data_IF_283876685831
#
_entry.id   IF_283876685831
#
_cell.length_a   1.000
_cell.length_b   1.000
_cell.length_c   1.000
_cell.angle_alpha   90.00
_cell.angle_beta   90.00
_cell.angle_gamma   90.00
#
_symmetry.space_group_name_H-M   'P 1'
#
loop_
_entity.id
_entity.type
_entity.pdbx_description
1 polymer ?
#
# COMPACT_ATOMS: atom_id res chain seq x y z
N UNK A 1 -24.31 12.44 7.34
CA UNK A 1 -23.21 12.02 5.96
C UNK A 1 -22.59 10.28 6.63
N UNK A 2 -22.49 9.15 5.89
CA UNK A 2 -22.26 8.33 5.87
C UNK A 2 -20.60 8.38 6.66
N UNK A 3 -20.53 8.69 7.73
CA UNK A 3 -18.81 8.61 8.21
C UNK A 3 -17.52 7.28 8.05
N UNK A 4 -18.00 5.89 7.48
CA UNK A 4 -17.85 5.24 7.18
C UNK A 4 -16.38 5.25 6.41
N UNK A 5 -15.24 5.32 6.97
CA UNK A 5 -14.07 5.48 5.40
C UNK A 5 -13.86 3.97 5.77
N UNK A 6 -14.35 3.18 6.56
CA UNK A 6 -13.87 1.73 6.34
C UNK A 6 -13.58 1.38 5.18
N UNK A 7 -12.40 0.03 4.82
CA UNK A 7 -12.12 -0.19 3.68
C UNK A 7 -13.38 -1.01 3.19
N UNK A 8 -13.86 -1.97 3.64
CA UNK A 8 -15.37 -2.44 3.53
C UNK A 8 -16.77 -2.16 4.73
N UNK A 9 -17.35 -1.28 4.04
CA UNK A 9 -18.25 -0.70 4.41
C UNK A 9 -19.44 -1.97 5.47
N UNK A 10 -19.27 -2.95 5.46
CA UNK A 10 -19.98 -4.31 5.58
C UNK A 10 -19.80 -4.87 6.94
N UNK A 11 -17.61 -4.28 7.23
CA UNK A 11 -17.22 -5.00 8.03
C UNK A 11 -16.39 -4.07 8.66
N UNK A 12 -17.09 -2.83 9.23
CA UNK A 12 -16.17 -1.87 9.90
C UNK A 12 -15.63 -2.01 10.79
N UNK A 13 -14.31 -1.41 11.34
CA UNK A 13 -13.75 -2.03 12.19
C UNK A 13 -12.61 -2.91 11.92
N UNK A 14 -12.93 -3.43 10.62
CA UNK A 14 -11.23 -4.52 10.20
C UNK A 14 -10.63 -3.40 8.74
N UNK A 15 -8.91 -3.47 9.03
CA UNK A 15 -8.45 -2.85 8.52
C UNK A 15 -8.50 -3.35 6.93
N UNK A 16 -7.54 -2.03 6.11
CA UNK A 16 -7.12 -2.58 4.66
C UNK A 16 -6.75 -4.10 4.54
N UNK A 17 -5.71 -4.00 5.73
CA UNK A 17 -4.98 -5.59 4.93
C UNK A 17 -5.10 -6.70 6.58
N UNK A 18 -6.41 -6.96 6.44
CA UNK A 18 -7.00 -8.16 7.88
C UNK A 18 -5.84 -9.55 7.69
N UNK A 19 -5.45 -9.75 6.88
CA UNK A 19 -4.61 -11.20 6.55
C UNK A 19 -3.28 -10.76 7.33
N UNK A 20 -2.76 -9.20 7.74
CA UNK A 20 -1.80 -8.69 7.68
C UNK A 20 -1.21 -8.17 9.28
N UNK A 21 -0.71 -8.47 10.25
CA UNK A 21 -0.57 -7.38 11.78
C UNK A 21 0.54 -6.20 10.93
N UNK A 22 0.06 -5.09 11.29
CA UNK A 22 0.59 -3.94 11.54
C UNK A 22 -0.16 -2.77 12.15
N UNK A 23 0.70 -2.08 11.86
CA UNK A 23 0.25 -0.41 12.33
C UNK A 23 -0.90 0.40 11.55
N UNK A 24 -1.92 1.17 12.11
CA UNK A 24 -3.12 1.42 11.40
C UNK A 24 -3.35 3.02 12.28
N UNK A 25 -3.35 4.05 11.26
CA UNK A 25 -3.80 4.97 12.08
C UNK A 25 -5.55 5.12 11.60
N UNK A 26 -6.19 5.74 12.83
CA UNK A 26 -7.51 5.36 13.50
C UNK A 26 -7.83 6.36 14.18
N UNK A 27 -8.98 7.47 13.78
CA UNK A 27 -9.29 8.61 14.33
C UNK A 27 -8.09 9.26 15.13
N UNK A 28 -6.80 9.64 14.29
CA UNK A 28 -6.07 10.61 14.70
C UNK A 28 -4.96 9.31 15.71
N UNK A 29 -5.37 8.13 15.72
CA UNK A 29 -4.69 6.97 17.20
C UNK A 29 -3.75 6.59 16.01
N UNK A 30 -2.71 5.88 16.72
CA UNK A 30 -1.89 4.38 16.17
C UNK A 30 -2.65 3.49 16.65
N UNK A 31 -2.92 2.23 16.26
CA UNK A 31 -3.47 0.87 16.36
C UNK A 31 -2.59 -0.10 16.21
N UNK A 32 -2.40 -1.24 16.32
CA UNK A 32 -1.74 -2.20 15.83
C UNK A 32 -2.72 -3.48 15.53
N UNK A 33 -2.82 -4.26 14.65
CA UNK A 33 -3.67 -4.87 14.74
C UNK A 33 -3.19 -6.02 14.41
N UNK A 34 -3.68 -7.33 15.13
CA UNK A 34 -2.77 -8.64 15.23
C UNK A 34 -3.51 -9.97 14.25
N UNK A 35 -4.01 -10.05 13.46
CA UNK A 35 -4.19 -10.41 11.92
C UNK A 35 -4.35 -11.99 12.86
N UNK A 36 -3.53 -12.91 13.45
CA UNK A 36 -3.60 -13.83 13.73
C UNK A 36 -4.99 -14.42 14.80
N UNK A 37 -5.46 -13.48 15.24
CA UNK A 37 -6.42 -12.91 16.98
C UNK A 37 -7.63 -12.13 15.95
N UNK A 38 -7.31 -11.72 14.97
CA UNK A 38 -8.18 -10.60 14.24
C UNK A 38 -8.93 -9.59 15.44
N UNK A 39 -7.45 -8.99 15.92
CA UNK A 39 -8.39 -8.06 17.13
C UNK A 39 -7.13 -6.67 17.20
N UNK A 40 -7.69 -5.63 17.59
CA UNK A 40 -6.64 -4.35 17.87
C UNK A 40 -6.37 -4.44 18.77
N UNK A 41 -4.78 -3.82 19.02
CA UNK A 41 -3.72 -3.14 20.47
C UNK A 41 -3.57 -1.77 20.28
N UNK A 42 -3.89 -1.55 21.50
CA UNK A 42 -3.75 0.01 21.58
C UNK A 42 -2.24 0.15 21.80
N UNK A 43 -1.71 1.12 21.91
CA UNK A 43 -0.23 1.72 22.18
C UNK A 43 0.02 1.57 23.55
N UNK A 44 -0.05 0.78 24.55
CA UNK A 44 0.53 1.41 25.99
C UNK A 44 -0.12 1.70 26.87
N UNK A 45 -0.38 1.00 28.29
CA UNK A 45 -0.77 -0.65 28.14
C UNK A 45 -1.17 -1.40 26.80
N UNK A 46 -0.29 -2.17 26.59
CA UNK A 46 -1.23 -3.19 25.96
C UNK A 46 -2.07 -3.96 26.85
N UNK A 47 -3.29 -3.18 26.79
CA UNK A 47 -4.48 -2.84 28.17
C UNK A 47 -5.53 -3.87 28.22
N UNK A 48 -5.86 -4.31 26.21
CA UNK A 48 -7.04 -5.39 26.15
C UNK A 48 -6.56 -5.48 24.33
N UNK A 49 -6.76 -6.28 24.17
CA UNK A 49 -7.01 -6.47 22.63
C UNK A 49 -8.66 -6.44 22.38
N UNK A 50 -9.11 -5.16 21.23
CA UNK A 50 -10.33 -5.12 20.79
C UNK A 50 -10.87 -5.66 19.90
N UNK A 51 -11.98 -5.80 19.87
CA UNK A 51 -12.73 -6.69 18.41
C UNK A 51 -12.93 -5.65 18.03
N UNK A 52 -13.03 -5.47 16.51
CA UNK A 52 -13.92 -4.87 15.34
C UNK A 52 -14.52 -3.45 15.51
N UNK A 53 -15.48 -4.18 16.09
CA UNK A 53 -16.56 -3.47 16.27
C UNK A 53 -16.57 -2.14 16.90
N UNK A 54 -15.59 -2.73 18.13
CA UNK A 54 -15.25 -1.08 18.85
C UNK A 54 -14.70 -0.23 17.93
N UNK A 55 -14.28 -0.43 17.21
CA UNK A 55 -13.86 0.93 16.11
C UNK A 55 -14.37 1.06 15.29
N UNK A 56 -15.84 0.63 14.93
CA UNK A 56 -16.58 0.71 13.75
C UNK A 56 -16.89 2.02 13.22
N UNK A 57 -17.18 3.25 15.01
CA UNK A 57 -17.78 4.09 14.36
C UNK A 57 -16.61 5.33 14.49
N UNK A 58 -15.28 4.59 14.24
CA UNK A 58 -14.09 5.25 14.51
C UNK A 58 -13.60 5.93 12.80
N UNK A 59 -12.64 6.97 12.46
CA UNK A 59 -11.96 7.02 10.89
C UNK A 59 -11.29 6.25 10.72
N UNK A 60 -11.03 5.51 9.41
CA UNK A 60 -10.14 4.67 9.50
C UNK A 60 -9.32 5.37 8.14
N UNK A 61 -7.81 5.89 8.50
CA UNK A 61 -7.32 6.60 7.99
C UNK A 61 -5.97 6.02 6.95
N UNK A 62 -5.84 4.30 7.85
CA UNK A 62 -4.63 3.90 6.69
C UNK A 62 -4.09 3.03 7.50
N UNK A 63 -3.05 2.25 6.71
CA UNK A 63 -2.09 1.57 7.39
C UNK A 63 -0.59 2.15 7.39
N UNK A 64 -0.33 1.85 8.38
CA UNK A 64 1.02 3.00 8.78
C UNK A 64 2.49 2.39 8.16
N UNK A 65 3.16 2.73 6.96
CA UNK A 65 3.91 1.93 6.42
C UNK A 65 5.41 1.86 6.73
N UNK A 66 6.13 1.29 6.49
CA UNK A 66 7.48 1.85 7.38
C UNK A 66 8.34 2.13 5.90
N UNK A 67 9.29 3.09 6.18
CA UNK A 67 10.25 3.07 5.09
C UNK A 67 10.49 1.93 4.12
N UNK A 68 11.15 0.80 4.44
CA UNK A 68 11.23 -0.15 4.00
C UNK A 68 10.21 -0.90 2.96
N UNK A 69 8.64 -0.94 3.46
CA UNK A 69 7.54 -1.28 2.67
C UNK A 69 7.12 -0.40 1.39
N UNK A 70 7.48 1.22 2.10
CA UNK A 70 7.32 2.00 0.81
C UNK A 70 8.45 1.63 -0.25
N UNK A 71 9.70 1.83 0.34
CA UNK A 71 10.70 1.45 -0.83
C UNK A 71 10.25 0.06 -1.82
N UNK A 72 10.00 -1.25 -1.41
CA UNK A 72 9.27 -2.04 -1.61
C UNK A 72 8.12 -1.74 -2.67
N UNK A 73 7.26 -1.06 -2.07
CA UNK A 73 6.38 -0.65 -2.91
C UNK A 73 6.68 -0.05 -4.15
N UNK A 74 7.93 1.03 -3.83
CA UNK A 74 8.22 1.70 -5.58
C UNK A 74 8.86 1.25 -6.22
N UNK A 75 9.48 0.42 -5.46
CA UNK A 75 10.17 -0.67 -6.33
C UNK A 75 9.87 -1.78 -7.48
N UNK A 76 8.59 -2.18 -6.65
CA UNK A 76 7.43 -3.13 -7.29
C UNK A 76 7.08 -2.30 -8.77
N UNK A 77 6.59 -1.25 -8.20
CA UNK A 77 5.74 -0.12 -9.37
C UNK A 77 6.74 0.60 -10.11
N UNK A 78 8.51 0.32 -9.97
CA UNK A 78 9.06 1.06 -11.27
C UNK A 78 9.13 -0.34 -11.94
N UNK A 79 9.35 -1.12 -11.89
CA UNK A 79 9.44 -2.74 -11.94
C UNK A 79 8.42 -3.13 -13.02
N UNK A 80 7.19 -2.77 -12.87
CA UNK A 80 5.83 -2.67 -13.68
C UNK A 80 6.05 -1.93 -14.85
N UNK A 81 6.08 -0.61 -14.61
CA UNK A 81 6.41 0.34 -15.37
C UNK A 81 7.59 0.51 -16.61
N UNK A 82 8.73 -0.24 -15.67
CA UNK A 82 9.64 -0.85 -16.81
C UNK A 82 9.72 -1.80 -17.76
N UNK A 83 8.45 -2.57 -16.87
CA UNK A 83 8.19 -4.04 -18.49
C UNK A 83 6.75 -3.59 -18.95
N UNK A 84 6.39 -2.41 -18.82
CA UNK A 84 5.22 -1.69 -20.08
C UNK A 84 5.65 -1.65 -21.17
N UNK A 85 6.95 -0.72 -20.64
CA UNK A 85 7.69 0.44 -21.58
C UNK A 85 8.40 -0.70 -22.75
N UNK A 86 8.80 -1.85 -22.07
CA UNK A 86 9.04 -2.97 -22.37
C UNK A 86 8.53 -3.42 -23.31
N UNK A 87 7.07 -4.18 -22.91
CA UNK A 87 6.15 -4.75 -23.85
C UNK A 87 6.16 -4.05 -25.10
N UNK A 88 5.67 -2.62 -24.92
CA UNK A 88 5.53 -2.03 -25.80
C UNK A 88 6.71 -1.66 -27.01
N UNK A 89 7.79 -1.46 -26.89
CA UNK A 89 8.80 -1.60 -27.60
C UNK A 89 8.98 -2.70 -28.43
N UNK A 90 8.29 -4.12 -28.31
CA UNK A 90 8.39 -5.31 -28.93
C UNK A 90 7.02 -4.97 -30.29
N UNK A 91 6.43 -4.17 -29.58
CA UNK A 91 5.43 -4.12 -30.52
C UNK A 91 5.01 -3.43 -32.01
N UNK A 92 5.13 -3.97 -32.94
CA UNK A 92 5.43 -3.77 -34.55
C UNK A 92 4.44 -2.83 -34.64
N UNK A 93 3.17 -1.99 -34.22
CA UNK A 93 2.63 -0.69 -34.39
C UNK A 93 3.39 0.59 -34.44
N UNK A 94 4.58 0.23 -33.39
CA UNK A 94 5.62 1.13 -33.16
C UNK A 94 6.58 1.76 -34.56
N UNK A 95 6.69 2.95 -34.63
CA UNK A 95 8.28 3.16 -35.39
C UNK A 95 9.30 2.82 -34.61
N UNK A 96 10.58 2.79 -35.46
CA UNK A 96 12.17 2.67 -34.69
C UNK A 96 12.40 3.48 -33.70
N UNK A 97 12.13 4.90 -33.89
CA UNK A 97 12.12 5.77 -32.98
C UNK A 97 11.27 6.38 -31.95
N UNK A 98 10.14 5.51 -31.89
CA UNK A 98 9.32 5.50 -30.76
C UNK A 98 9.62 3.88 -29.83
N UNK A 99 10.01 3.10 -30.40
CA UNK A 99 10.87 2.24 -30.18
C UNK A 99 11.87 2.21 -28.95
N UNK A 100 12.97 3.33 -29.73
CA UNK A 100 14.17 3.24 -29.06
C UNK A 100 13.72 4.33 -28.08
N UNK A 101 12.67 5.17 -27.59
CA UNK A 101 12.09 5.80 -27.14
C UNK A 101 11.52 5.22 -26.04
N UNK A 102 11.21 4.25 -26.10
CA UNK A 102 10.59 3.26 -24.95
C UNK A 102 11.55 2.70 -24.24
N UNK A 103 12.75 2.68 -25.09
CA UNK A 103 14.38 1.58 -24.35
C UNK A 103 14.78 2.57 -23.64
N UNK A 104 14.86 4.08 -23.82
CA UNK A 104 15.64 4.79 -22.73
C UNK A 104 14.24 5.00 -21.29
N UNK A 105 13.00 4.80 -21.61
CA UNK A 105 12.02 5.90 -20.93
C UNK A 105 12.58 4.00 -19.59
N UNK A 106 12.62 2.56 -20.16
CA UNK A 106 12.42 1.24 -19.46
C UNK A 106 14.11 1.52 -18.56
N UNK A 107 14.91 2.19 -19.11
CA UNK A 107 16.20 2.30 -18.85
C UNK A 107 16.06 3.58 -17.44
N UNK A 108 15.30 4.63 -18.06
CA UNK A 108 15.56 6.13 -16.99
C UNK A 108 14.58 5.19 -15.83
N UNK A 109 13.56 4.39 -15.84
CA UNK A 109 12.75 4.10 -15.03
C UNK A 109 13.54 3.26 -13.88
N UNK A 110 14.37 2.33 -14.10
CA UNK A 110 14.84 1.00 -13.17
C UNK A 110 16.18 1.74 -12.85
N UNK A 111 16.89 2.85 -13.30
CA UNK A 111 17.48 3.65 -12.59
C UNK A 111 16.88 4.82 -11.54
N UNK A 112 15.60 4.80 -11.82
CA UNK A 112 15.11 5.75 -10.49
C UNK A 112 15.39 5.74 -9.44
N UNK A 113 16.18 7.02 -8.51
CA UNK A 113 16.98 6.43 -7.07
C UNK A 113 17.72 5.90 -6.83
N UNK A 114 18.68 5.23 -8.06
CA UNK A 114 20.14 5.10 -7.62
C UNK A 114 20.88 6.05 -8.13
N UNK A 115 21.57 6.36 -6.43
CA UNK A 115 22.72 7.10 -6.16
C UNK A 115 23.58 7.38 -7.47
N UNK A 116 24.31 8.70 -7.92
CA UNK A 116 25.53 8.49 -8.88
C UNK A 116 26.12 8.30 -7.82
#
# INVERSE_FOLDING_TARGET
MTTQNWPDPKHPGVPMFPDRSGKHAVSGKLLFWYSDIQKWVTSIPISATKEPNYFAECEYHGPVLTHTQINEMLAAERQWCADACRAMSFDNHYTKTQRDALEEAENAIRNLGAAP
#
